data_IF_055115343015
#
_entry.id   IF_055115343015
#
_cell.length_a   1.000
_cell.length_b   1.000
_cell.length_c   1.000
_cell.angle_alpha   90.00
_cell.angle_beta   90.00
_cell.angle_gamma   90.00
#
_symmetry.space_group_name_H-M   'P 1'
#
loop_
_entity.id
_entity.type
_entity.pdbx_description
1 polymer ?
#
# COMPACT_ATOMS: atom_id res chain seq x y z
N UNK A 1 -0.04 3.46 -11.55
CA UNK A 1 0.10 2.22 -11.49
C UNK A 1 0.82 1.67 -11.30
N UNK A 2 1.51 0.19 -10.18
CA UNK A 2 2.22 -0.53 -10.31
C UNK A 2 3.69 0.87 -9.47
N UNK A 3 3.95 1.47 -9.41
CA UNK A 3 4.53 2.29 -9.04
C UNK A 3 5.68 3.15 -10.22
N UNK A 4 5.00 3.26 -11.27
CA UNK A 4 5.48 3.41 -12.44
C UNK A 4 5.48 5.24 -12.31
N UNK A 5 6.00 6.09 -12.96
CA UNK A 5 5.98 7.97 -13.13
C UNK A 5 6.16 8.37 -11.28
N UNK A 6 6.39 7.29 -10.90
CA UNK A 6 7.13 7.88 -9.11
C UNK A 6 8.40 9.07 -9.20
N UNK A 7 8.72 9.77 -9.13
CA UNK A 7 9.93 10.63 -9.24
C UNK A 7 10.18 11.43 -7.55
N UNK A 8 10.92 10.76 -7.26
CA UNK A 8 11.94 11.97 -6.02
C UNK A 8 12.21 12.77 -6.60
N UNK A 9 12.00 14.44 -5.89
CA UNK A 9 12.42 15.35 -5.48
C UNK A 9 13.23 15.65 -4.68
N UNK A 10 14.14 15.84 -4.41
CA UNK A 10 15.68 16.24 -3.36
C UNK A 10 15.47 17.29 -3.48
N UNK A 11 16.81 18.17 -2.73
CA UNK A 11 17.20 19.57 -2.39
C UNK A 11 16.41 20.38 -2.83
N UNK A 12 16.63 21.47 -3.52
CA UNK A 12 15.70 23.16 -3.90
C UNK A 12 15.02 22.79 -4.86
N UNK A 13 13.88 22.81 -4.77
CA UNK A 13 12.61 22.57 -5.42
C UNK A 13 12.63 23.20 -7.31
N UNK A 14 13.00 21.73 -7.67
CA UNK A 14 13.05 21.97 -9.38
C UNK A 14 11.67 21.99 -10.25
N UNK A 15 11.40 23.97 -9.78
CA UNK A 15 10.09 23.83 -10.55
C UNK A 15 10.41 23.26 -11.97
N UNK A 16 11.27 23.41 -13.21
CA UNK A 16 10.95 22.99 -14.52
C UNK A 16 10.60 21.68 -14.14
N UNK A 17 11.62 20.62 -13.71
CA UNK A 17 11.45 19.34 -13.58
C UNK A 17 9.62 19.47 -12.99
N UNK A 18 9.02 19.95 -12.02
CA UNK A 18 7.39 19.43 -11.82
C UNK A 18 6.46 20.10 -13.11
N UNK A 19 6.90 21.16 -13.37
CA UNK A 19 6.66 21.91 -14.71
C UNK A 19 6.66 20.67 -16.11
N UNK A 20 7.58 19.98 -16.28
CA UNK A 20 7.56 19.07 -17.34
C UNK A 20 6.41 17.82 -16.78
N UNK A 21 6.43 17.24 -15.74
CA UNK A 21 5.80 16.46 -14.90
C UNK A 21 4.72 16.79 -15.66
N UNK A 22 3.91 18.00 -15.16
CA UNK A 22 2.34 18.46 -15.27
C UNK A 22 2.33 18.38 -16.58
N UNK A 23 3.48 19.04 -18.15
CA UNK A 23 2.91 19.12 -18.99
C UNK A 23 2.47 17.67 -19.62
N UNK A 24 3.55 16.73 -19.11
CA UNK A 24 2.87 15.38 -19.63
C UNK A 24 2.14 14.63 -19.20
N UNK A 25 1.67 14.49 -17.37
CA UNK A 25 0.31 13.73 -16.88
C UNK A 25 -0.82 15.02 -16.56
N UNK A 26 -1.00 15.88 -16.99
CA UNK A 26 -1.60 16.94 -16.48
C UNK A 26 -1.53 17.17 -14.80
N UNK A 27 -2.06 15.98 -14.16
CA UNK A 27 -2.27 16.01 -12.80
C UNK A 27 -1.40 15.52 -12.20
N UNK A 28 -0.43 15.35 -10.69
CA UNK A 28 0.45 15.17 -10.01
C UNK A 28 -0.16 15.13 -8.38
N UNK A 29 0.00 13.81 -8.07
CA UNK A 29 0.14 14.00 -6.74
C UNK A 29 1.12 14.44 -5.79
N UNK A 30 1.50 15.17 -4.81
CA UNK A 30 2.65 15.68 -4.14
C UNK A 30 2.22 15.11 -2.64
N UNK A 31 3.69 14.27 -1.87
CA UNK A 31 3.47 13.97 -0.71
C UNK A 31 4.93 14.06 0.03
N UNK A 32 4.87 13.97 0.91
CA UNK A 32 6.19 14.17 1.99
C UNK A 32 7.04 12.68 1.83
N UNK A 33 8.11 12.62 1.58
CA UNK A 33 8.98 11.61 1.36
C UNK A 33 9.21 11.23 2.79
N UNK A 34 8.68 9.44 2.62
CA UNK A 34 9.13 8.84 4.21
C UNK A 34 10.24 7.43 3.63
N UNK A 35 11.84 8.52 4.64
CA UNK A 35 12.60 7.84 4.52
C UNK A 35 12.89 5.96 4.90
N UNK A 36 11.80 5.84 5.46
CA UNK A 36 12.12 4.33 6.61
C UNK A 36 11.36 3.54 5.05
N UNK A 37 10.60 4.02 3.97
CA UNK A 37 10.42 3.09 2.99
C UNK A 37 11.31 1.99 2.38
N UNK A 38 12.63 2.30 2.77
CA UNK A 38 14.05 1.33 2.94
C UNK A 38 13.89 0.55 3.75
N UNK A 39 13.14 0.39 4.41
CA UNK A 39 12.91 -0.84 5.69
C UNK A 39 11.11 -1.41 5.35
N UNK A 40 10.75 -0.99 4.71
CA UNK A 40 9.37 -1.74 3.77
C UNK A 40 8.21 -0.95 3.69
N UNK A 41 7.41 -1.02 3.60
CA UNK A 41 5.71 -0.89 3.74
C UNK A 41 5.13 -2.05 4.61
N UNK A 42 3.60 -1.88 4.95
CA UNK A 42 3.27 -2.68 5.32
C UNK A 42 1.73 -2.81 3.97
N UNK A 43 1.26 -3.95 3.58
CA UNK A 43 0.31 -4.08 3.14
C UNK A 43 -0.86 -4.57 3.77
N UNK A 44 -2.08 -4.18 4.40
CA UNK A 44 -2.71 -4.80 4.78
C UNK A 44 -4.22 -4.74 4.17
N UNK A 45 -4.91 -6.27 4.19
CA UNK A 45 -5.88 -6.92 3.59
C UNK A 45 -7.00 -5.94 4.12
N UNK A 46 -8.01 -5.72 3.70
CA UNK A 46 -9.79 -5.64 4.38
C UNK A 46 -10.71 -6.09 3.01
N UNK A 47 -11.29 -7.05 4.15
CA UNK A 47 -12.56 -7.87 3.59
C UNK A 47 -13.49 -7.66 4.30
N UNK A 48 -14.55 -7.22 3.48
CA UNK A 48 -15.73 -7.16 4.53
C UNK A 48 -15.85 -6.11 5.44
N UNK A 49 -15.28 -5.00 5.76
CA UNK A 49 -14.94 -4.26 6.70
C UNK A 49 -14.24 -4.53 8.12
N UNK A 50 -13.13 -5.75 7.87
CA UNK A 50 -12.51 -6.37 8.55
C UNK A 50 -10.81 -6.77 8.34
N UNK A 51 -10.11 -6.50 9.27
CA UNK A 51 -8.68 -6.45 9.05
C UNK A 51 -8.60 -7.66 9.04
N UNK A 52 -7.67 -8.77 7.78
CA UNK A 52 -7.74 -9.98 7.51
C UNK A 52 -6.56 -10.64 7.90
N UNK A 53 -4.89 -9.51 7.53
CA UNK A 53 -4.08 -9.53 7.56
C UNK A 53 -2.79 -8.81 6.78
N UNK A 54 -1.75 -9.11 6.76
CA UNK A 54 -0.97 -7.95 6.28
C UNK A 54 0.37 -8.47 5.96
N UNK A 55 1.23 -8.45 4.79
CA UNK A 55 2.69 -8.26 4.57
C UNK A 55 3.26 -7.27 4.98
N UNK A 56 4.34 -7.43 4.97
CA UNK A 56 5.49 -6.53 4.64
C UNK A 56 6.41 -6.28 3.29
N UNK A 57 6.41 -5.21 2.36
CA UNK A 57 7.16 -6.01 1.06
C UNK A 57 8.70 -4.76 1.59
N UNK A 58 9.80 -5.30 1.47
CA UNK A 58 10.75 -4.50 1.74
C UNK A 58 11.31 -4.58 0.02
N UNK A 59 11.74 -3.20 0.23
CA UNK A 59 12.43 -2.59 -1.40
C UNK A 59 13.50 -3.44 -1.42
N UNK A 60 13.50 -3.49 -2.58
CA UNK A 60 15.46 -3.81 -3.28
C UNK A 60 16.38 -3.07 -2.77
N UNK A 61 17.48 -3.21 -2.43
CA UNK A 61 18.54 -1.95 -2.28
C UNK A 61 18.50 -1.08 -3.41
N UNK A 62 18.47 0.18 -2.76
CA UNK A 62 18.86 1.11 -3.62
C UNK A 62 17.52 1.64 -4.38
N UNK A 63 16.49 0.89 -4.29
CA UNK A 63 14.72 0.85 -4.84
C UNK A 63 14.15 2.07 -3.18
N UNK A 64 13.23 2.53 -4.14
CA UNK A 64 12.31 3.63 -2.89
C UNK A 64 11.06 2.79 -3.30
N UNK A 65 10.75 1.98 -4.15
CA UNK A 65 9.57 1.20 -4.68
C UNK A 65 9.23 -0.13 -4.47
N UNK A 66 8.47 -0.37 -3.08
CA UNK A 66 7.63 -1.41 -2.28
C UNK A 66 7.02 -2.50 -2.89
N UNK A 67 7.13 -2.25 -4.48
CA UNK A 67 6.14 -3.09 -5.20
C UNK A 67 6.74 -4.38 -5.60
N UNK A 68 5.88 -5.62 -5.19
CA UNK A 68 6.67 -6.66 -5.42
C UNK A 68 7.06 -6.76 -7.16
N UNK A 69 6.16 -6.44 -7.98
CA UNK A 69 6.71 -6.35 -9.45
C UNK A 69 7.76 -5.72 -9.48
N UNK A 70 8.29 -5.09 -8.79
CA UNK A 70 9.72 -3.96 -9.11
C UNK A 70 10.55 -4.89 -7.92
N UNK A 71 10.87 -6.28 -7.61
CA UNK A 71 11.45 -6.87 -6.64
C UNK A 71 11.35 -6.81 -5.56
N UNK A 72 10.28 -6.46 -4.63
CA UNK A 72 10.59 -6.03 -3.38
C UNK A 72 10.33 -7.86 -2.60
N UNK A 73 10.91 -7.79 -1.64
CA UNK A 73 10.18 -8.58 -0.66
C UNK A 73 9.42 -8.60 0.12
N UNK A 74 8.58 -10.13 0.47
CA UNK A 74 7.59 -10.17 0.82
C UNK A 74 7.67 -10.89 2.08
N UNK A 75 7.57 -10.42 3.42
CA UNK A 75 7.45 -11.24 4.64
C UNK A 75 6.38 -11.18 5.34
N UNK A 76 5.27 -12.07 6.31
CA UNK A 76 4.13 -11.77 7.00
C UNK A 76 4.84 -10.99 7.74
N UNK A 77 3.63 -9.44 8.25
CA UNK A 77 3.50 -8.58 8.97
C UNK A 77 2.75 -8.54 10.03
N UNK A 78 3.29 -7.85 11.23
CA UNK A 78 1.79 -7.86 12.46
C UNK A 78 1.49 -6.26 12.32
N UNK A 79 0.81 -5.97 12.88
CA UNK A 79 0.05 -4.53 12.86
C UNK A 79 0.65 -4.02 14.36
N UNK A 80 1.05 -3.01 14.32
CA UNK A 80 0.99 -2.28 15.93
C UNK A 80 -0.51 -1.56 16.24
N UNK A 81 -0.45 -1.54 17.61
CA UNK A 81 -1.78 -1.21 18.24
C UNK A 81 -2.42 0.43 17.17
N UNK A 82 -1.52 1.19 16.51
CA UNK A 82 -1.93 2.69 15.99
C UNK A 82 -2.51 1.79 14.45
N UNK A 83 -1.72 1.19 13.93
CA UNK A 83 -1.59 0.75 12.79
C UNK A 83 -3.33 -0.24 12.54
N UNK A 84 -2.89 -0.92 13.98
CA UNK A 84 -4.32 -2.01 13.49
C UNK A 84 -6.22 -0.81 14.19
N UNK A 85 -5.75 0.09 14.65
CA UNK A 85 -6.83 1.13 15.23
C UNK A 85 -7.50 1.73 14.07
N UNK A 86 -6.43 2.48 13.51
CA UNK A 86 -6.03 3.05 11.89
C UNK A 86 -6.95 2.02 10.85
N UNK A 87 -6.55 1.11 10.76
CA UNK A 87 -7.15 -0.32 9.66
C UNK A 87 -8.67 -0.38 10.11
N UNK A 88 -8.85 -0.73 11.18
CA UNK A 88 -10.36 -0.91 11.36
C UNK A 88 -11.05 -0.05 11.32
N UNK A 89 -11.31 1.52 11.46
CA UNK A 89 -11.46 2.69 11.50
C UNK A 89 -11.74 2.84 9.54
N UNK A 90 -10.69 2.49 8.74
CA UNK A 90 -11.00 2.81 7.21
C UNK A 90 -12.07 1.53 6.99
N UNK A 91 -11.68 0.35 7.86
CA UNK A 91 -12.44 -1.22 7.04
C UNK A 91 -14.12 -0.55 7.51
N UNK A 92 -14.44 0.11 8.30
CA UNK A 92 -15.66 0.49 8.82
C UNK A 92 -16.55 1.33 7.82
N UNK A 93 -15.33 2.54 7.76
CA UNK A 93 -15.90 3.49 6.34
C UNK A 93 -15.98 2.97 5.12
N UNK A 94 -15.05 2.09 4.57
CA UNK A 94 -15.17 1.71 3.32
C UNK A 94 -15.98 0.71 3.00
N UNK A 95 -16.77 -0.10 4.29
CA UNK A 95 -17.67 -0.80 4.11
C UNK A 95 -19.30 -0.10 4.15
N UNK A 96 -19.09 1.12 4.81
CA UNK A 96 -20.43 1.64 4.50
C UNK A 96 -20.26 2.39 3.12
N UNK A 97 -19.49 2.30 2.56
CA UNK A 97 -19.42 3.10 1.34
C UNK A 97 -19.21 1.87 0.01
N UNK A 98 -20.14 0.45 0.78
CA UNK A 98 -20.46 -0.71 -0.26
C UNK A 98 -18.90 -0.95 -0.83
N UNK A 99 -17.69 -1.20 -0.63
CA UNK A 99 -16.40 -1.40 -0.76
C UNK A 99 -16.27 -2.89 0.03
N UNK A 100 -15.94 -3.75 -0.61
CA UNK A 100 -16.08 -5.07 -0.22
C UNK A 100 -14.51 -5.34 0.19
N UNK A 101 -13.53 -5.45 -0.50
CA UNK A 101 -12.13 -5.76 -0.60
C UNK A 101 -11.39 -4.28 -0.75
N UNK A 102 -10.15 -3.98 -0.08
CA UNK A 102 -9.42 -3.41 -0.15
C UNK A 102 -7.88 -3.52 0.40
N UNK A 103 -6.79 -2.98 0.23
CA UNK A 103 -5.49 -2.89 0.58
C UNK A 103 -4.97 -1.60 0.45
N UNK A 104 -4.50 -1.31 2.00
CA UNK A 104 -4.20 -0.31 2.42
C UNK A 104 -2.71 -0.49 3.03
N UNK A 105 -1.93 0.83 2.99
CA UNK A 105 -0.61 0.76 2.51
C UNK A 105 -0.04 1.71 3.63
N UNK A 106 1.02 1.01 4.69
CA UNK A 106 1.47 1.59 5.97
C UNK A 106 3.30 2.27 5.54
N UNK A 107 3.74 3.28 6.13
CA UNK A 107 5.09 2.97 6.02
C UNK A 107 5.21 3.81 7.64
N UNK A 108 6.27 3.38 8.15
CA UNK A 108 6.59 3.40 9.64
C UNK A 108 5.36 4.36 10.48
N UNK A 109 4.55 3.52 10.04
CA UNK A 109 3.47 3.26 10.85
C UNK A 109 2.02 4.30 10.61
N UNK A 110 2.39 5.37 9.45
CA UNK A 110 1.83 6.06 8.88
C UNK A 110 1.15 5.67 7.96
N UNK A 111 0.16 6.01 7.16
CA UNK A 111 -0.99 5.37 6.24
C UNK A 111 -0.10 6.17 5.34
N UNK A 112 0.14 5.63 4.05
CA UNK A 112 1.07 6.65 2.82
C UNK A 112 0.33 6.66 1.78
N UNK A 113 -1.16 7.47 2.07
CA UNK A 113 -2.24 7.77 0.90
C UNK A 113 -3.14 6.53 0.35
N UNK A 114 -2.09 5.67 -0.05
CA UNK A 114 -2.50 4.59 -0.88
C UNK A 114 -3.69 3.69 -0.23
N UNK A 115 -4.97 3.83 -0.34
CA UNK A 115 -6.18 3.14 -0.07
C UNK A 115 -6.59 2.25 -1.89
N UNK A 116 -6.47 1.37 -1.49
CA UNK A 116 -6.18 0.36 -3.04
C UNK A 116 -7.79 -0.20 -2.82
N UNK A 117 -8.36 0.37 -3.23
CA UNK A 117 -10.13 -0.30 -3.44
C UNK A 117 -10.81 -0.62 -5.02
N UNK A 118 -9.47 -0.68 -5.85
CA UNK A 118 -10.05 -0.91 -7.30
C UNK A 118 -9.17 -2.47 -7.31
N UNK A 119 -8.32 -2.44 -7.30
CA UNK A 119 -6.97 -3.93 -7.92
C UNK A 119 -6.70 -4.36 -6.48
N UNK A 120 -6.70 -4.33 -5.42
CA UNK A 120 -5.47 -4.89 -4.48
C UNK A 120 -4.74 -6.20 -4.84
N UNK A 121 -3.68 -6.19 -4.36
CA UNK A 121 -3.04 -7.26 -4.91
C UNK A 121 -2.53 -7.75 -3.42
N UNK A 122 -1.64 -9.44 -3.70
CA UNK A 122 -0.90 -9.33 -2.50
C UNK A 122 -1.55 -10.95 -2.27
N UNK A 123 -2.69 -10.96 -2.32
CA UNK A 123 -3.37 -12.06 -1.71
C UNK A 123 -2.68 -13.51 -1.59
N UNK A 124 -2.69 -13.90 -2.72
CA UNK A 124 -1.66 -15.19 -2.88
C UNK A 124 -0.21 -15.36 -2.42
N UNK A 125 0.62 -14.01 -2.06
CA UNK A 125 1.70 -13.55 -1.54
C UNK A 125 1.19 -14.36 -0.20
N UNK A 126 0.41 -13.41 0.11
CA UNK A 126 -0.14 -13.71 1.68
C UNK A 126 -0.03 -15.02 2.47
N UNK A 127 -1.04 -16.14 1.39
CA UNK A 127 -1.45 -17.21 1.07
C UNK A 127 -0.23 -18.14 1.08
N UNK A 128 0.91 -17.71 0.19
CA UNK A 128 2.23 -18.61 0.18
C UNK A 128 3.14 -18.28 2.10
N UNK A 129 3.00 -17.10 2.59
CA UNK A 129 3.70 -16.67 3.79
C UNK A 129 2.77 -17.31 4.82
N UNK A 130 1.91 -17.43 4.95
CA UNK A 130 1.00 -17.36 5.95
C UNK A 130 0.26 -18.98 5.92
N UNK A 131 -0.24 -19.44 5.11
CA UNK A 131 -1.26 -20.95 4.75
C UNK A 131 -2.76 -20.54 4.98
N UNK A 132 -3.05 -19.37 5.50
CA UNK A 132 -3.77 -18.61 5.30
C UNK A 132 -4.52 -17.89 4.02
N UNK A 133 -5.68 -18.93 3.49
CA UNK A 133 -6.20 -18.45 2.32
C UNK A 133 -7.40 -17.18 2.55
N UNK A 134 -6.93 -16.20 2.14
CA UNK A 134 -7.87 -15.33 1.59
C UNK A 134 -8.96 -15.31 1.05
N UNK A 135 -8.72 -15.38 -0.10
CA UNK A 135 -9.55 -15.55 -1.13
C UNK A 135 -10.51 -16.42 -0.63
N UNK A 136 -10.41 -17.49 -0.45
CA UNK A 136 -11.65 -18.50 0.87
C UNK A 136 -12.54 -17.53 1.52
N UNK A 137 -11.74 -16.50 2.61
CA UNK A 137 -12.56 -15.84 3.22
C UNK A 137 -13.38 -14.69 2.61
N UNK A 138 -12.89 -14.38 1.33
CA UNK A 138 -13.40 -13.28 -0.10
C UNK A 138 -14.69 -13.59 -0.26
N UNK A 139 -14.87 -15.08 -0.99
CA UNK A 139 -15.83 -15.59 -1.64
C UNK A 139 -16.65 -16.08 -0.19
N UNK A 140 -16.47 -16.63 0.50
CA UNK A 140 -17.47 -17.36 1.75
C UNK A 140 -18.22 -15.78 2.27
N UNK A 141 -18.05 -14.77 2.06
CA UNK A 141 -18.46 -13.68 2.46
C UNK A 141 -19.58 -13.00 1.53
N UNK A 142 -19.40 -13.04 0.38
CA UNK A 142 -20.20 -12.58 -0.52
C UNK A 142 -21.93 -13.54 -1.07
#
# INVERSE_FOLDING_TARGET
YGGNDINLISGKLNLLKIKQILKKHGHIMCQKFLNKIKFGDKRVFIINGKVCGAISRVPKSGSILSNMSKGAKPKIAFLSNKELKVSNIIAKKIKKDGIYFAGIDFIDGKLNGDINVTSPTGIKTYFDLSQINLAKTFWKGL
#
